data_IF_802001847145
#
_entry.id   IF_802001847145
#
_cell.length_a   1.000
_cell.length_b   1.000
_cell.length_c   1.000
_cell.angle_alpha   90.00
_cell.angle_beta   90.00
_cell.angle_gamma   90.00
#
_symmetry.space_group_name_H-M   'P 1'
#
loop_
_entity.id
_entity.type
_entity.pdbx_description
1 polymer ?
#
# COMPACT_ATOMS: atom_id res chain seq x y z
N UNK A 1 70.17 32.88 14.23
CA UNK A 1 69.35 32.17 12.51
C UNK A 1 69.25 30.89 12.87
N UNK A 2 68.07 30.72 12.93
CA UNK A 2 66.82 29.63 12.74
C UNK A 2 65.45 30.78 12.31
N UNK A 3 65.55 30.25 10.82
CA UNK A 3 64.24 30.84 9.93
C UNK A 3 62.59 29.51 10.52
N UNK A 4 61.79 30.58 10.84
CA UNK A 4 60.22 30.28 11.08
C UNK A 4 60.26 29.64 9.54
N UNK A 5 59.75 29.00 8.57
CA UNK A 5 58.53 28.93 8.21
C UNK A 5 57.40 28.45 8.64
N UNK A 6 56.32 29.66 8.07
CA UNK A 6 54.78 29.29 8.17
C UNK A 6 55.05 28.11 7.20
N UNK A 7 53.77 27.28 7.81
CA UNK A 7 52.89 26.24 7.20
C UNK A 7 51.70 26.81 7.12
N UNK A 8 51.10 27.79 5.68
CA UNK A 8 50.16 27.37 5.46
C UNK A 8 49.30 26.54 4.67
N UNK A 9 48.95 25.69 5.86
CA UNK A 9 48.12 24.32 5.36
C UNK A 9 46.25 24.70 5.69
N UNK A 10 45.67 24.53 3.95
CA UNK A 10 43.92 24.28 4.04
C UNK A 10 43.52 24.35 4.70
N UNK A 11 42.57 25.21 4.89
CA UNK A 11 41.76 25.05 5.70
C UNK A 11 40.21 25.39 4.64
N UNK A 12 40.55 24.94 3.29
CA UNK A 12 39.88 24.73 2.31
C UNK A 12 39.06 23.67 1.89
N UNK A 13 39.30 22.81 2.64
CA UNK A 13 37.94 21.61 2.38
C UNK A 13 37.36 21.19 3.61
N UNK A 14 37.15 21.38 4.42
CA UNK A 14 36.37 21.38 5.85
C UNK A 14 35.50 22.41 5.48
N UNK A 15 35.45 23.77 4.83
CA UNK A 15 34.50 24.45 3.72
C UNK A 15 33.47 24.04 3.37
N UNK A 16 34.18 23.35 1.96
CA UNK A 16 33.28 22.29 0.33
C UNK A 16 32.54 21.23 1.67
N UNK A 17 33.05 20.29 2.40
CA UNK A 17 32.28 19.44 2.95
C UNK A 17 31.28 20.05 3.96
N UNK A 18 31.59 21.11 4.60
CA UNK A 18 30.14 21.86 5.14
C UNK A 18 29.37 22.18 4.38
N UNK A 19 29.58 22.73 3.46
CA UNK A 19 28.44 23.32 2.46
C UNK A 19 27.31 22.07 2.10
N UNK A 20 28.49 21.01 1.31
CA UNK A 20 27.67 19.98 0.92
C UNK A 20 26.81 18.97 1.55
N UNK A 21 27.14 19.30 3.39
CA UNK A 21 26.29 18.54 3.93
C UNK A 21 24.85 19.39 4.33
N UNK A 22 25.10 20.55 4.12
CA UNK A 22 24.13 21.81 4.45
C UNK A 22 23.37 21.59 3.29
N UNK A 23 23.74 21.23 1.99
CA UNK A 23 23.20 21.01 0.67
C UNK A 23 21.76 20.16 1.10
N UNK A 24 22.76 19.36 0.93
CA UNK A 24 21.74 17.82 1.27
C UNK A 24 20.49 17.43 2.32
N UNK A 25 21.17 18.28 3.14
CA UNK A 25 19.95 18.82 4.42
C UNK A 25 18.94 19.51 3.97
N UNK A 26 19.12 20.86 3.44
CA UNK A 26 18.05 21.54 3.01
C UNK A 26 17.20 20.82 1.73
N UNK A 27 17.88 19.89 1.12
CA UNK A 27 17.00 19.16 -0.39
C UNK A 27 16.38 18.10 1.09
N UNK A 28 16.72 17.64 1.40
CA UNK A 28 16.09 16.37 2.38
C UNK A 28 14.86 17.29 3.25
N UNK A 29 14.94 17.91 4.07
CA UNK A 29 14.17 19.08 4.78
C UNK A 29 13.00 19.48 3.31
N UNK A 30 13.33 19.98 2.24
CA UNK A 30 12.37 20.30 1.37
C UNK A 30 11.38 19.10 0.44
N UNK A 31 12.02 18.10 0.91
CA UNK A 31 11.51 17.05 0.01
C UNK A 31 10.71 16.03 1.26
N UNK A 32 11.19 16.48 2.55
CA UNK A 32 10.15 15.74 3.71
C UNK A 32 8.71 16.73 3.88
N UNK A 33 9.13 18.25 3.83
CA UNK A 33 8.12 18.97 4.13
C UNK A 33 7.57 19.01 2.98
N UNK A 34 7.35 18.99 1.47
CA UNK A 34 7.00 18.51 0.20
C UNK A 34 5.41 17.30 0.37
N UNK A 35 6.13 16.60 1.00
CA UNK A 35 6.00 15.43 1.38
C UNK A 35 5.06 15.03 2.35
N UNK A 36 5.17 16.02 3.01
CA UNK A 36 4.27 16.06 4.58
C UNK A 36 2.79 16.96 4.09
N UNK A 37 3.00 18.15 3.07
CA UNK A 37 2.28 18.88 2.42
C UNK A 37 0.80 18.07 1.71
N UNK A 38 1.77 16.82 1.24
CA UNK A 38 0.70 16.47 0.51
C UNK A 38 -0.17 15.22 0.98
N UNK A 39 -0.08 15.24 2.56
CA UNK A 39 -1.02 14.22 3.00
C UNK A 39 -1.24 14.68 4.79
N UNK A 40 -1.34 16.17 4.97
CA UNK A 40 -1.46 16.32 6.25
C UNK A 40 -3.16 15.20 6.97
N UNK A 41 -2.40 14.42 7.56
CA UNK A 41 -3.27 13.02 7.91
C UNK A 41 -4.67 14.31 9.12
N UNK A 42 -4.42 15.12 9.69
CA UNK A 42 -4.90 15.93 10.65
C UNK A 42 -6.36 16.90 10.04
N UNK A 43 -6.43 16.87 8.62
CA UNK A 43 -7.35 17.87 8.07
C UNK A 43 -8.67 16.65 7.13
N UNK A 44 -8.25 15.54 7.48
CA UNK A 44 -9.42 14.44 6.82
C UNK A 44 -10.72 14.67 7.65
N UNK A 45 -11.79 15.07 6.57
CA UNK A 45 -13.35 15.60 7.56
C UNK A 45 -13.66 14.17 7.06
N UNK A 46 -14.23 14.20 8.72
CA UNK A 46 -15.33 12.53 8.76
C UNK A 46 -16.24 12.24 7.48
N UNK A 47 -16.43 11.47 7.13
CA UNK A 47 -17.53 10.85 6.63
C UNK A 47 -18.36 10.14 6.66
N UNK A 48 -19.56 10.09 6.76
CA UNK A 48 -20.29 8.71 7.18
C UNK A 48 -20.60 7.83 5.81
N UNK A 49 -20.36 8.14 5.03
CA UNK A 49 -20.13 7.29 3.70
C UNK A 49 -19.29 6.59 3.26
N UNK A 50 -18.10 7.12 4.02
CA UNK A 50 -16.76 6.23 4.05
C UNK A 50 -16.62 5.61 5.07
N UNK A 51 -17.23 5.75 6.48
CA UNK A 51 -17.24 5.16 7.80
C UNK A 51 -17.93 3.70 7.10
N UNK A 52 -19.38 3.77 6.31
CA UNK A 52 -19.98 2.77 6.24
C UNK A 52 -19.97 2.16 5.20
N UNK A 53 -18.93 2.25 4.24
CA UNK A 53 -17.94 1.47 3.57
C UNK A 53 -16.66 0.28 4.02
N UNK A 54 -16.25 1.39 5.34
CA UNK A 54 -15.16 0.16 6.30
C UNK A 54 -15.84 -0.36 6.67
N UNK A 55 -16.95 -0.14 7.60
CA UNK A 55 -17.93 -1.06 8.23
C UNK A 55 -18.71 -2.10 7.57
N UNK A 56 -18.78 -2.05 5.91
CA UNK A 56 -19.30 -3.12 4.92
C UNK A 56 -18.14 -4.21 4.79
N UNK A 57 -16.91 -3.56 4.85
CA UNK A 57 -15.69 -4.23 4.61
C UNK A 57 -15.03 -5.15 5.44
N UNK A 58 -15.74 -4.72 6.69
CA UNK A 58 -15.21 -5.60 8.21
C UNK A 58 -15.30 -7.15 8.12
N UNK A 59 -14.68 -7.93 8.57
CA UNK A 59 -14.56 -9.22 9.03
C UNK A 59 -15.57 -10.18 7.79
N UNK A 60 -15.90 -9.39 6.31
CA UNK A 60 -15.88 -9.93 5.09
C UNK A 60 -14.70 -11.00 4.58
N UNK A 61 -14.96 -11.78 3.85
CA UNK A 61 -13.98 -12.90 3.55
C UNK A 61 -14.29 -13.08 1.55
N UNK A 62 -15.18 -12.55 1.33
CA UNK A 62 -15.43 -12.82 -0.35
C UNK A 62 -14.54 -11.40 -1.05
N UNK A 63 -13.84 -10.64 -0.57
CA UNK A 63 -13.31 -9.48 -0.72
C UNK A 63 -13.87 -8.76 -1.95
N UNK A 64 -15.10 -8.06 -1.59
CA UNK A 64 -16.14 -7.50 -2.80
C UNK A 64 -15.20 -6.35 -3.72
N UNK A 65 -16.25 -6.12 -4.65
CA UNK A 65 -15.71 -5.51 -5.82
C UNK A 65 -16.39 -4.38 -5.53
N UNK A 66 -16.12 -3.09 -5.81
CA UNK A 66 -16.60 -1.24 -5.64
C UNK A 66 -18.05 -1.73 -6.11
N UNK A 67 -18.62 -2.28 -6.97
CA UNK A 67 -20.12 -2.50 -7.60
C UNK A 67 -20.69 -3.25 -6.43
N UNK A 68 -20.07 -4.47 -5.89
CA UNK A 68 -20.54 -5.10 -4.49
C UNK A 68 -20.96 -4.13 -3.52
N UNK A 69 -19.96 -3.21 -2.94
CA UNK A 69 -20.02 -2.35 -1.99
C UNK A 69 -21.10 -1.64 -2.04
N UNK A 70 -20.52 -1.09 -3.08
CA UNK A 70 -22.15 -0.21 -3.76
C UNK A 70 -23.64 -0.59 -3.36
N UNK A 71 -23.58 -1.86 -3.80
CA UNK A 71 -25.12 -2.15 -3.72
C UNK A 71 -25.09 -2.59 -1.98
N UNK A 72 -24.65 -2.73 -1.68
CA UNK A 72 -24.48 -2.68 -0.01
C UNK A 72 -24.98 -1.21 0.52
N UNK A 73 -23.63 -0.49 0.07
CA UNK A 73 -24.07 0.57 0.32
C UNK A 73 -24.98 1.36 0.25
N UNK A 74 -25.83 1.55 -0.09
CA UNK A 74 -26.83 1.75 -0.92
C UNK A 74 -28.26 1.59 -0.25
N UNK A 75 -28.33 0.41 0.42
CA UNK A 75 -28.67 0.06 1.86
C UNK A 75 -29.33 1.02 3.00
N UNK A 76 -27.77 1.81 2.95
CA UNK A 76 -28.20 2.98 4.20
C UNK A 76 -28.02 4.11 3.41
N UNK A 77 -27.43 4.73 2.55
CA UNK A 77 -27.68 5.86 1.50
C UNK A 77 -28.02 5.79 0.15
N UNK A 78 -29.00 5.38 0.04
CA UNK A 78 -29.99 5.46 -1.34
C UNK A 78 -29.45 6.16 -2.59
N UNK A 79 -28.76 7.79 -2.34
CA UNK A 79 -28.06 8.57 -3.19
C UNK A 79 -26.93 8.54 -3.13
N UNK A 80 -26.18 7.54 -2.99
CA UNK A 80 -24.85 7.83 -2.87
C UNK A 80 -24.33 7.02 -4.56
N UNK A 81 -23.02 8.11 -4.77
CA UNK A 81 -23.07 7.44 -6.82
C UNK A 81 -22.25 6.16 -6.23
N UNK A 82 -21.64 5.34 -7.67
CA UNK A 82 -20.74 4.70 -7.60
C UNK A 82 -19.12 4.90 -7.65
N UNK A 83 -18.93 6.15 -8.37
CA UNK A 83 -18.30 7.37 -8.37
C UNK A 83 -17.92 7.61 -7.07
N UNK A 84 -18.47 7.81 -5.92
CA UNK A 84 -18.62 7.74 -4.87
C UNK A 84 -17.74 6.97 -3.72
N UNK A 85 -18.08 5.85 -4.21
CA UNK A 85 -17.78 4.20 -3.56
C UNK A 85 -16.28 4.47 -3.94
N UNK A 86 -16.22 4.51 -5.13
CA UNK A 86 -14.88 4.48 -5.72
C UNK A 86 -13.60 5.33 -5.35
N UNK A 87 -13.89 6.65 -5.12
CA UNK A 87 -12.77 7.72 -4.40
C UNK A 87 -13.27 7.43 -3.26
N UNK A 88 -13.69 7.01 -2.45
CA UNK A 88 -13.53 6.66 -0.80
C UNK A 88 -13.08 5.19 -0.66
N UNK A 89 -13.01 4.36 -1.43
CA UNK A 89 -11.97 3.23 -1.80
C UNK A 89 -10.58 3.41 -2.03
N UNK A 90 -10.33 4.19 -2.55
CA UNK A 90 -9.05 5.01 -2.99
C UNK A 90 -8.08 5.40 -1.85
N UNK A 91 -9.48 6.20 -1.07
CA UNK A 91 -8.89 7.04 -0.38
C UNK A 91 -8.29 6.34 0.70
N UNK A 92 -9.15 4.97 1.24
CA UNK A 92 -9.19 4.25 2.27
C UNK A 92 -7.45 3.54 2.18
N UNK A 93 -7.40 2.60 0.82
CA UNK A 93 -6.51 2.01 0.23
C UNK A 93 -5.22 3.23 0.52
N UNK A 94 -5.33 4.28 0.24
CA UNK A 94 -4.26 5.49 -0.27
C UNK A 94 -3.87 5.62 1.43
N UNK A 95 -4.82 5.47 2.81
CA UNK A 95 -4.24 5.72 4.23
C UNK A 95 -3.55 4.51 4.88
N UNK A 96 -3.84 2.92 3.96
CA UNK A 96 -3.65 1.78 4.70
C UNK A 96 -4.82 1.48 5.82
N UNK A 97 -5.89 2.20 5.42
CA UNK A 97 -7.03 1.45 6.09
C UNK A 97 -7.98 -0.04 5.42
N UNK A 98 -7.30 0.04 4.46
CA UNK A 98 -7.79 -1.39 3.40
C UNK A 98 -6.62 -1.79 2.59
N UNK A 99 -6.85 -3.11 1.88
CA UNK A 99 -6.05 -3.40 0.63
C UNK A 99 -6.82 -2.92 -0.22
N UNK A 100 -6.14 -2.67 -1.42
CA UNK A 100 -6.71 -3.22 -2.66
C UNK A 100 -5.88 -4.03 -3.45
N UNK A 101 -6.36 -5.50 -4.00
CA UNK A 101 -6.33 -6.46 -4.73
C UNK A 101 -6.73 -6.43 -5.81
N UNK A 102 -5.47 -6.47 -6.65
CA UNK A 102 -5.36 -6.37 -8.50
C UNK A 102 -5.15 -8.27 -8.67
N UNK A 103 -6.69 -8.20 -9.77
CA UNK A 103 -6.88 -9.59 -9.98
C UNK A 103 -6.49 -9.90 -11.34
N UNK A 104 -5.42 -9.11 -12.11
CA UNK A 104 -5.45 -8.87 -13.13
C UNK A 104 -6.07 -8.64 -14.21
N UNK A 105 -6.84 -9.24 -15.27
CA UNK A 105 -7.98 -8.92 -15.76
C UNK A 105 -9.60 -8.73 -15.36
N UNK A 106 -9.22 -9.03 -14.30
CA UNK A 106 -10.74 -8.79 -13.51
C UNK A 106 -10.67 -7.56 -12.42
N UNK A 107 -12.10 -7.22 -12.22
CA UNK A 107 -12.31 -6.39 -11.32
C UNK A 107 -11.40 -6.30 -10.23
N UNK A 108 -11.16 -4.90 -9.71
CA UNK A 108 -10.15 -4.58 -8.05
C UNK A 108 -11.60 -5.32 -6.85
N UNK A 109 -10.20 -6.00 -5.92
CA UNK A 109 -10.83 -6.07 -5.02
C UNK A 109 -10.52 -5.42 -4.03
N UNK A 110 -11.38 -5.67 -2.70
CA UNK A 110 -10.90 -4.93 -1.74
C UNK A 110 -11.26 -5.60 -0.61
N UNK A 111 -10.45 -5.49 0.65
CA UNK A 111 -9.82 -6.41 2.00
C UNK A 111 -9.67 -5.39 3.17
N UNK A 112 -10.61 -5.91 4.11
CA UNK A 112 -10.77 -4.90 5.37
C UNK A 112 -9.62 -5.22 6.30
N UNK A 113 -9.09 -6.45 5.93
CA UNK A 113 -7.93 -6.98 6.51
C UNK A 113 -6.80 -6.22 5.83
N UNK A 114 -6.01 -5.36 6.63
CA UNK A 114 -4.75 -5.17 6.34
C UNK A 114 -3.50 -5.78 7.24
N UNK A 115 -3.64 -6.86 7.65
CA UNK A 115 -2.38 -7.74 8.53
C UNK A 115 -2.07 -9.12 7.10
N UNK A 116 -0.85 -8.94 7.50
CA UNK A 116 -0.11 -9.99 6.65
C UNK A 116 -1.08 -11.45 6.39
N UNK A 117 -1.34 -11.72 5.09
CA UNK A 117 -2.09 -12.78 5.05
C UNK A 117 -2.15 -13.24 3.14
N UNK A 118 -2.23 -13.91 3.21
CA UNK A 118 -2.25 -14.63 1.55
C UNK A 118 -3.41 -14.64 0.87
N UNK A 119 -3.11 -14.59 -0.72
CA UNK A 119 -4.52 -14.62 -1.18
C UNK A 119 -4.67 -15.91 -2.41
N UNK A 120 -5.75 -16.41 -2.62
CA UNK A 120 -5.81 -17.02 -3.92
C UNK A 120 -6.53 -16.67 -4.92
N UNK A 121 -6.50 -16.38 -5.90
CA UNK A 121 -7.14 -15.83 -7.11
C UNK A 121 -7.47 -16.46 -8.20
N UNK A 122 -8.91 -16.80 -8.52
CA UNK A 122 -9.21 -17.61 -9.75
C UNK A 122 -9.03 -16.68 -11.09
N UNK A 123 -8.84 -17.36 -12.05
CA UNK A 123 -8.22 -17.19 -13.31
C UNK A 123 -9.48 -17.23 -14.15
N UNK A 124 -10.75 -17.83 -13.57
CA UNK A 124 -11.99 -18.11 -14.26
C UNK A 124 -13.00 -16.95 -14.05
N UNK A 125 -13.29 -16.73 -12.40
CA UNK A 125 -14.48 -16.15 -12.32
C UNK A 125 -13.50 -14.62 -11.28
N UNK A 126 -12.65 -14.60 -10.98
CA UNK A 126 -12.28 -13.66 -10.82
C UNK A 126 -11.83 -13.19 -8.68
N UNK A 127 -12.66 -14.61 -8.50
CA UNK A 127 -13.07 -14.34 -7.11
C UNK A 127 -11.20 -14.27 -6.23
N UNK A 128 -11.55 -13.95 -5.31
CA UNK A 128 -9.84 -13.66 -4.45
C UNK A 128 -10.62 -14.94 -2.66
N UNK A 129 -9.68 -15.76 -2.26
CA UNK A 129 -10.20 -15.90 -1.14
C UNK A 129 -8.99 -16.51 -0.73
N UNK A 130 -9.43 -15.63 0.98
CA UNK A 130 -7.89 -15.75 1.80
C UNK A 130 -7.65 -17.20 1.95
N UNK A 131 -6.15 -17.45 2.22
CA UNK A 131 -5.54 -18.78 2.23
C UNK A 131 -4.83 -18.94 3.65
N UNK A 132 -5.48 -19.68 4.47
CA UNK A 132 -4.56 -20.46 5.60
C UNK A 132 -3.54 -21.52 5.00
N UNK A 133 -2.76 -20.92 5.73
CA UNK A 133 -1.19 -21.80 5.51
C UNK A 133 0.22 -21.58 6.85
N UNK A 134 0.53 -22.33 6.72
CA UNK A 134 1.60 -22.25 7.63
C UNK A 134 2.24 -21.14 7.42
N UNK A 135 3.00 -20.69 8.54
CA UNK A 135 4.16 -19.21 8.38
C UNK A 135 5.25 -19.61 7.17
N UNK A 136 5.50 -18.43 6.00
CA UNK A 136 6.62 -18.36 4.92
C UNK A 136 7.13 -17.23 5.08
N UNK A 137 7.22 -17.25 6.59
CA UNK A 137 8.03 -15.69 6.55
C UNK A 137 9.59 -15.48 6.50
N UNK A 138 10.14 -17.02 6.13
CA UNK A 138 11.48 -17.05 5.63
C UNK A 138 11.59 -16.72 4.31
N UNK A 139 10.60 -16.08 3.47
CA UNK A 139 10.72 -15.97 2.00
C UNK A 139 11.56 -14.54 2.28
N UNK A 140 10.99 -13.85 3.24
CA UNK A 140 11.73 -12.68 3.17
C UNK A 140 13.12 -12.68 3.57
N UNK A 141 13.65 -13.85 4.01
CA UNK A 141 15.20 -13.73 4.32
C UNK A 141 16.24 -14.56 2.80
N UNK A 142 15.01 -15.01 2.06
CA UNK A 142 15.52 -15.54 1.19
C UNK A 142 15.75 -14.96 -0.21
N UNK A 143 14.40 -14.19 -0.27
CA UNK A 143 14.87 -12.83 -1.17
C UNK A 143 15.76 -11.64 -0.75
N UNK A 144 15.87 -11.06 0.26
CA UNK A 144 17.39 -10.60 0.61
C UNK A 144 18.50 -11.32 0.52
N UNK A 145 18.74 -12.12 0.19
CA UNK A 145 19.91 -13.13 0.50
C UNK A 145 20.82 -12.37 -0.83
N UNK A 146 20.28 -11.65 -1.96
CA UNK A 146 21.11 -11.12 -3.10
C UNK A 146 20.17 -9.49 -3.22
N UNK A 147 19.97 -9.33 -2.03
CA UNK A 147 19.14 -7.95 -2.47
C UNK A 147 19.84 -6.96 -1.47
N UNK A 148 20.58 -5.57 -1.84
CA UNK A 148 21.18 -4.56 -0.90
C UNK A 148 20.30 -3.72 -0.45
N UNK A 149 18.98 -3.63 -0.71
CA UNK A 149 18.32 -2.75 0.38
C UNK A 149 17.11 -3.25 1.32
N UNK A 150 15.96 -3.45 2.22
CA UNK A 150 15.72 -3.61 3.07
C UNK A 150 13.80 -3.52 2.78
N UNK A 151 13.78 -5.22 2.95
CA UNK A 151 12.43 -5.71 2.81
C UNK A 151 11.63 -5.57 3.72
N UNK A 152 11.00 -4.80 3.99
CA UNK A 152 10.03 -4.23 4.76
C UNK A 152 8.46 -5.57 4.95
N UNK A 153 7.84 -5.59 4.07
CA UNK A 153 6.29 -6.29 3.56
C UNK A 153 7.02 -7.20 2.53
N UNK A 154 5.56 -8.56 2.48
CA UNK A 154 5.57 -9.20 1.31
C UNK A 154 4.04 -9.85 1.16
N UNK A 155 3.67 -9.99 0.34
CA UNK A 155 2.66 -10.68 -0.42
C UNK A 155 2.97 -11.62 -1.01
N UNK A 156 1.82 -12.84 -0.74
CA UNK A 156 1.91 -14.06 -1.90
C UNK A 156 0.87 -14.35 -2.24
N UNK A 157 0.30 -14.39 -3.94
CA UNK A 157 -0.88 -14.54 -4.12
C UNK A 157 -0.72 -16.17 -5.24
N UNK A 158 -1.50 -16.60 -4.68
CA UNK A 158 -1.98 -17.98 -6.01
C UNK A 158 -2.98 -17.77 -6.70
N UNK A 159 -2.65 -18.42 -7.80
CA UNK A 159 -3.58 -18.31 -8.93
C UNK A 159 -4.13 -19.96 -9.37
N UNK A 160 -4.97 -19.95 -10.11
CA UNK A 160 -5.65 -20.57 -10.48
C UNK A 160 -6.79 -21.28 -10.76
N UNK A 161 -7.46 -22.24 -10.94
CA UNK A 161 -8.99 -22.10 -10.29
C UNK A 161 -9.40 -22.92 -9.52
N UNK A 162 -10.49 -22.20 -8.95
CA UNK A 162 -11.57 -21.77 -7.81
C UNK A 162 -12.47 -23.69 -7.67
N UNK A 163 -12.50 -24.17 -6.31
CA UNK A 163 -13.61 -25.44 -6.28
C UNK A 163 -15.06 -25.23 -7.29
N UNK A 164 -15.67 -24.05 -7.06
CA UNK A 164 -16.48 -23.55 -7.62
C UNK A 164 -16.17 -23.64 -9.02
N UNK A 165 -15.43 -23.41 -9.60
CA UNK A 165 -15.04 -23.03 -11.53
C UNK A 165 -14.58 -24.63 -11.71
N UNK A 166 -13.96 -25.26 -11.24
CA UNK A 166 -13.68 -26.59 -11.29
C UNK A 166 -14.98 -27.56 -11.42
N UNK A 167 -15.83 -27.79 -10.41
CA UNK A 167 -16.94 -28.22 -10.31
C UNK A 167 -18.11 -27.97 -11.06
N UNK A 168 -18.01 -26.46 -11.86
CA UNK A 168 -19.16 -25.91 -12.63
C UNK A 168 -18.34 -25.16 -14.20
N UNK A 169 -17.66 -26.39 -14.68
CA UNK A 169 -16.61 -25.61 -15.90
C UNK A 169 -17.88 -24.58 -16.93
N UNK A 170 -19.15 -25.18 -16.77
CA UNK A 170 -19.68 -24.28 -18.27
C UNK A 170 -20.11 -23.04 -17.05
N UNK A 171 -20.17 -22.56 -16.36
CA UNK A 171 -21.02 -21.19 -15.64
C UNK A 171 -20.23 -19.95 -15.47
N UNK A 172 -19.80 -19.33 -16.69
CA UNK A 172 -19.23 -17.73 -16.35
C UNK A 172 -19.71 -17.22 -17.20
#
# INVERSE_FOLDING_TARGET
CVDKKEESGSNLSLDFFQKQLYSINIITITVIERYERKMPMSTLKYSRQRESIKVCLQGRKDHPTADMLYTDVRKEFPNISLGTVYRNLSLLSELGEIKRLTTGDGPDRFDGDTSTHHHFVCRKCHCVTDLTMRDISEIKNVAAENFGGTIEDYSVNFYGICENCKNHPGNV
#
